data_IF_437420672293
#
_entry.id   IF_437420672293
#
_cell.length_a   1.000
_cell.length_b   1.000
_cell.length_c   1.000
_cell.angle_alpha   90.00
_cell.angle_beta   90.00
_cell.angle_gamma   90.00
#
_symmetry.space_group_name_H-M   'P 1'
#
loop_
_entity.id
_entity.type
_entity.pdbx_description
1 polymer ?
#
# COMPACT_ATOMS: atom_id res chain seq x y z
N UNK A 1 -18.31 10.19 -6.30
CA UNK A 1 -17.08 9.92 -5.25
C UNK A 1 -16.65 8.42 -5.70
N UNK A 2 -15.22 8.14 -5.38
CA UNK A 2 -14.95 7.20 -6.17
C UNK A 2 -14.49 6.40 -4.99
N UNK A 3 -14.79 5.31 -5.07
CA UNK A 3 -14.17 4.03 -3.67
C UNK A 3 -12.67 3.45 -4.63
N UNK A 4 -11.65 3.70 -3.45
CA UNK A 4 -10.20 2.93 -3.52
C UNK A 4 -10.18 2.20 -2.51
N UNK A 5 -9.55 0.82 -2.89
CA UNK A 5 -9.56 -0.24 -2.69
C UNK A 5 -8.21 -1.17 -2.75
N UNK A 6 -7.41 -0.92 -1.73
CA UNK A 6 -6.21 -1.79 -1.52
C UNK A 6 -6.12 -2.89 -1.01
N UNK A 7 -5.86 -4.31 -1.79
CA UNK A 7 -6.13 -5.91 -1.01
C UNK A 7 -4.89 -6.28 -0.83
N UNK A 8 -3.93 -5.96 0.15
CA UNK A 8 -2.80 -6.98 1.15
C UNK A 8 -3.10 -8.05 1.68
N UNK A 9 -2.23 -8.63 1.59
CA UNK A 9 -2.12 -10.13 2.29
C UNK A 9 -2.42 -10.04 3.37
N UNK A 10 -2.31 -9.03 4.07
CA UNK A 10 -3.76 -9.53 5.80
C UNK A 10 -4.32 -8.48 6.19
N UNK A 11 -4.42 -7.16 5.57
CA UNK A 11 -5.50 -6.28 6.05
C UNK A 11 -5.87 -5.76 3.90
N UNK A 12 -7.18 -5.32 4.12
CA UNK A 12 -7.83 -4.56 3.06
C UNK A 12 -7.73 -2.82 3.59
N UNK A 13 -7.28 -2.20 3.19
CA UNK A 13 -7.70 -1.18 3.32
C UNK A 13 -8.78 -0.10 1.87
N UNK A 14 -9.29 0.61 2.41
CA UNK A 14 -10.76 1.16 1.96
C UNK A 14 -10.75 2.66 1.88
N UNK A 15 -10.86 3.54 1.01
CA UNK A 15 -11.39 4.92 1.22
C UNK A 15 -12.27 5.02 0.00
N UNK A 16 -12.65 6.68 0.59
CA UNK A 16 -14.00 7.12 -0.04
C UNK A 16 -13.21 8.65 -0.11
N UNK A 17 -13.57 8.71 -1.80
CA UNK A 17 -12.90 10.38 -2.05
C UNK A 17 -14.21 10.86 -2.49
N UNK A 18 -14.31 12.28 -2.42
CA UNK A 18 -14.70 13.45 -3.14
C UNK A 18 -13.81 14.35 -4.00
N UNK A 19 -13.62 14.43 -5.11
CA UNK A 19 -12.56 14.85 -5.64
C UNK A 19 -11.05 14.29 -4.89
N UNK A 20 -10.27 15.55 -4.65
CA UNK A 20 -9.08 14.89 -3.84
C UNK A 20 -8.83 14.59 -2.45
N UNK A 21 -10.07 14.89 -1.45
CA UNK A 21 -10.68 14.77 -0.73
C UNK A 21 -10.94 13.45 0.03
N UNK A 22 -9.99 12.41 0.91
CA UNK A 22 -10.47 11.43 1.76
C UNK A 22 -11.20 11.80 2.53
N UNK A 23 -12.69 11.18 2.52
CA UNK A 23 -13.74 11.25 3.47
C UNK A 23 -13.17 10.20 4.49
N UNK A 24 -13.63 9.09 3.96
CA UNK A 24 -13.16 8.08 5.28
C UNK A 24 -12.74 7.16 4.72
N UNK A 25 -11.96 6.39 5.67
CA UNK A 25 -11.18 5.33 5.29
C UNK A 25 -10.99 3.84 6.33
N UNK A 26 -11.18 3.08 5.90
CA UNK A 26 -11.58 1.64 7.12
C UNK A 26 -10.56 1.02 6.55
N UNK A 27 -9.95 -0.42 7.30
CA UNK A 27 -9.06 -0.85 7.44
C UNK A 27 -9.56 -2.69 8.16
N UNK A 28 -10.35 -3.65 7.29
CA UNK A 28 -10.79 -4.81 7.46
C UNK A 28 -9.69 -6.17 7.06
N UNK A 29 -9.53 -7.44 7.91
CA UNK A 29 -8.77 -8.10 7.57
C UNK A 29 -8.91 -8.80 6.46
N UNK A 30 -8.46 -9.38 5.75
CA UNK A 30 -8.23 -10.23 4.56
C UNK A 30 -7.98 -11.55 4.88
N UNK A 31 -9.07 -11.72 4.24
CA UNK A 31 -9.49 -13.35 4.04
C UNK A 31 -9.50 -14.21 2.67
N UNK A 32 -8.71 -14.62 2.31
CA UNK A 32 -8.51 -15.26 1.02
C UNK A 32 -9.48 -15.61 -0.29
N UNK A 33 -10.59 -16.49 1.00
CA UNK A 33 -11.19 -17.08 0.33
C UNK A 33 -12.88 -15.96 0.09
N UNK A 34 -13.03 -15.21 0.91
CA UNK A 34 -14.01 -14.56 0.52
C UNK A 34 -15.14 -14.40 -1.19
N UNK A 35 -16.08 -14.76 -0.81
CA UNK A 35 -16.90 -14.69 -2.00
C UNK A 35 -17.59 -13.04 -2.51
N UNK A 36 -17.76 -12.66 -3.54
CA UNK A 36 -17.97 -11.31 -3.63
C UNK A 36 -19.52 -10.78 -2.93
N UNK A 37 -20.41 -11.67 -2.39
CA UNK A 37 -21.47 -11.53 -1.75
C UNK A 37 -20.64 -11.30 -0.02
N UNK A 38 -19.60 -11.83 0.19
CA UNK A 38 -19.36 -11.60 1.84
C UNK A 38 -18.58 -10.17 1.74
N UNK A 39 -18.25 -9.65 0.90
CA UNK A 39 -17.30 -8.39 0.49
C UNK A 39 -18.73 -7.68 0.16
N UNK A 40 -19.78 -7.77 -0.07
CA UNK A 40 -20.98 -6.79 0.01
C UNK A 40 -21.34 -6.99 1.33
N UNK A 41 -21.33 -7.38 1.88
CA UNK A 41 -22.06 -7.66 3.40
C UNK A 41 -21.23 -7.19 4.36
N UNK A 42 -19.58 -7.22 4.03
CA UNK A 42 -18.98 -6.17 4.56
C UNK A 42 -19.40 -4.49 4.45
N UNK A 43 -18.96 -4.59 3.24
CA UNK A 43 -19.11 -2.89 2.53
C UNK A 43 -20.15 -2.06 3.41
N UNK A 44 -21.32 -2.73 3.16
CA UNK A 44 -22.46 -2.31 3.33
C UNK A 44 -22.72 -1.75 5.07
N UNK A 45 -22.02 -2.30 5.99
CA UNK A 45 -22.53 -1.58 7.11
C UNK A 45 -21.35 -0.57 7.45
N UNK A 46 -20.54 -0.46 6.78
CA UNK A 46 -19.19 0.44 6.54
C UNK A 46 -19.59 1.84 5.95
N UNK A 47 -20.41 1.70 4.82
CA UNK A 47 -20.74 2.69 4.51
C UNK A 47 -22.31 3.16 4.91
N UNK A 48 -22.94 2.23 5.81
CA UNK A 48 -24.67 2.61 6.27
C UNK A 48 -23.83 3.64 7.80
N UNK A 49 -23.20 3.49 8.15
CA UNK A 49 -22.28 3.90 9.29
C UNK A 49 -21.60 5.35 9.31
N UNK A 50 -21.25 5.44 8.16
CA UNK A 50 -20.98 7.15 7.65
C UNK A 50 -21.86 7.78 6.89
N UNK A 51 -22.91 7.12 6.17
CA UNK A 51 -24.29 7.92 5.69
C UNK A 51 -23.95 7.49 4.31
N UNK A 52 -22.92 7.55 3.99
CA UNK A 52 -22.75 6.67 1.96
C UNK A 52 -23.59 5.89 1.62
N UNK A 53 -24.10 7.17 0.54
CA UNK A 53 -25.09 6.02 -0.27
C UNK A 53 -24.29 5.60 -1.75
N UNK A 54 -24.10 4.04 -1.92
CA UNK A 54 -23.50 3.74 -2.94
C UNK A 54 -24.11 4.45 -4.22
N UNK A 55 -24.99 4.27 -4.31
CA UNK A 55 -25.16 5.13 -6.11
C UNK A 55 -24.69 6.52 -6.43
N UNK A 56 -24.21 7.35 -4.77
CA UNK A 56 -23.25 8.02 -5.01
C UNK A 56 -21.42 8.15 -5.33
N UNK A 57 -21.56 6.69 -5.43
CA UNK A 57 -20.11 6.49 -6.09
C UNK A 57 -19.78 6.09 -7.40
N UNK A 58 -19.37 6.84 -8.08
CA UNK A 58 -19.29 6.82 -9.58
C UNK A 58 -18.12 6.53 -10.39
N UNK A 59 -17.17 5.53 -8.90
CA UNK A 59 -15.77 5.45 -10.03
C UNK A 59 -14.94 4.25 -8.65
N UNK A 60 -14.68 3.12 -8.89
CA UNK A 60 -13.83 2.32 -8.28
C UNK A 60 -12.40 2.21 -8.74
N UNK A 61 -11.44 1.90 -7.47
CA UNK A 61 -10.27 1.50 -8.06
C UNK A 61 -9.58 0.40 -7.51
N UNK A 62 -8.86 -0.75 -7.66
CA UNK A 62 -8.46 -1.38 -7.15
C UNK A 62 -7.07 -1.78 -7.36
N UNK A 63 -6.24 -1.63 -5.90
CA UNK A 63 -4.89 -2.52 -6.25
C UNK A 63 -5.04 -3.68 -5.89
N UNK A 64 -4.38 -5.34 -5.89
CA UNK A 64 -5.05 -5.81 -4.94
C UNK A 64 -3.47 -6.97 -5.18
N UNK A 65 -2.61 -7.50 -4.36
CA UNK A 65 -1.79 -7.99 -4.52
C UNK A 65 -1.86 -10.04 -3.90
N UNK A 66 -3.37 -10.13 -3.63
CA UNK A 66 -4.09 -11.36 -3.81
C UNK A 66 -5.10 -11.17 -4.46
N UNK A 67 -3.90 -12.19 -6.00
CA UNK A 67 -4.76 -12.79 -7.14
C UNK A 67 -6.71 -13.33 -6.85
N UNK A 68 -6.74 -14.65 -6.19
CA UNK A 68 -7.67 -14.88 -5.85
C UNK A 68 -9.19 -13.88 -5.02
N UNK A 69 -8.67 -13.00 -4.88
CA UNK A 69 -9.66 -12.00 -4.47
C UNK A 69 -9.93 -10.63 -5.10
N UNK A 70 -8.88 -10.61 -6.52
CA UNK A 70 -9.17 -9.06 -7.73
C UNK A 70 -10.71 -9.83 -8.09
N UNK A 71 -10.86 -10.53 -8.56
CA UNK A 71 -12.00 -10.83 -9.65
C UNK A 71 -13.21 -11.16 -8.30
N UNK A 72 -13.60 -11.36 -6.97
CA UNK A 72 -14.61 -11.22 -6.21
C UNK A 72 -14.39 -9.71 -5.63
N UNK A 73 -13.47 -8.69 -5.52
CA UNK A 73 -13.94 -7.38 -5.32
C UNK A 73 -14.58 -6.86 -6.63
N UNK A 74 -14.21 -7.06 -7.57
CA UNK A 74 -14.50 -6.31 -9.31
C UNK A 74 -15.83 -6.56 -9.00
N UNK A 75 -16.29 -8.25 -8.70
CA UNK A 75 -17.81 -8.47 -8.82
C UNK A 75 -18.48 -7.76 -8.01
N UNK A 76 -17.66 -7.55 -6.11
CA UNK A 76 -18.69 -6.94 -5.22
C UNK A 76 -18.99 -5.37 -5.56
N UNK A 77 -18.21 -4.61 -6.27
CA UNK A 77 -18.22 -3.25 -6.74
C UNK A 77 -19.10 -3.61 -7.59
N UNK A 78 -19.20 -4.21 -8.71
CA UNK A 78 -20.15 -4.06 -9.90
C UNK A 78 -21.63 -4.40 -9.48
N UNK A 79 -21.59 -5.04 -8.39
CA UNK A 79 -23.08 -5.75 -7.44
C UNK A 79 -23.63 -4.58 -7.14
N UNK A 80 -22.69 -4.10 -6.03
CA UNK A 80 -23.20 -3.10 -4.85
C UNK A 80 -23.47 -1.20 -5.27
N UNK A 81 -22.06 -1.14 -6.09
CA UNK A 81 -22.17 0.38 -6.58
C UNK A 81 -22.31 0.59 -8.26
N UNK A 82 -22.53 -0.31 -9.31
CA UNK A 82 -22.88 -0.50 -10.07
C UNK A 82 -21.67 0.00 -11.31
N UNK A 83 -20.37 -0.05 -11.03
CA UNK A 83 -19.05 0.79 -11.60
C UNK A 83 -18.11 -0.71 -12.03
N UNK A 84 -17.52 -0.23 -12.85
CA UNK A 84 -16.32 -1.38 -13.22
C UNK A 84 -15.19 -0.62 -12.23
N UNK A 85 -14.39 -1.46 -11.46
CA UNK A 85 -13.26 -0.82 -10.67
C UNK A 85 -11.71 -0.84 -11.96
N UNK A 86 -11.46 0.34 -11.82
CA UNK A 86 -10.19 0.20 -12.22
C UNK A 86 -8.96 -0.46 -11.53
N UNK A 87 -8.05 -1.96 -12.13
CA UNK A 87 -7.68 -2.08 -11.32
C UNK A 87 -5.57 -1.95 -11.75
N UNK A 88 -5.40 -1.47 -11.22
CA UNK A 88 -4.02 -0.95 -10.74
C UNK A 88 -3.14 -1.67 -11.32
N UNK A 89 -2.35 -1.29 -12.19
CA UNK A 89 -1.03 -1.87 -12.72
C UNK A 89 0.28 -1.14 -13.27
N UNK A 90 1.19 -1.50 -13.73
CA UNK A 90 2.34 -0.27 -14.48
C UNK A 90 1.30 -0.34 -15.61
N UNK A 91 0.51 -1.39 -16.54
CA UNK A 91 -0.30 -0.89 -17.54
C UNK A 91 -1.39 0.46 -17.59
N UNK A 92 -2.38 0.11 -16.35
CA UNK A 92 -3.00 0.80 -16.27
C UNK A 92 -2.98 2.18 -15.43
N UNK A 93 -1.64 2.27 -14.75
CA UNK A 93 -0.85 3.81 -14.37
C UNK A 93 0.14 4.50 -15.64
N UNK A 94 -0.02 4.01 -17.06
CA UNK A 94 0.83 4.50 -17.94
C UNK A 94 0.62 6.14 -18.14
N UNK A 95 1.49 6.62 -18.03
CA UNK A 95 1.87 8.22 -18.18
C UNK A 95 1.74 8.60 -17.05
N UNK A 96 1.69 7.83 -15.65
CA UNK A 96 2.17 8.00 -14.28
C UNK A 96 3.02 7.55 -13.59
N UNK A 97 3.45 6.13 -14.37
CA UNK A 97 4.11 5.55 -13.74
C UNK A 97 4.92 5.15 -14.82
N UNK A 98 6.48 5.05 -15.11
CA UNK A 98 7.48 4.47 -15.78
C UNK A 98 8.56 3.48 -15.07
N UNK A 99 9.11 2.52 -15.53
CA UNK A 99 9.50 1.66 -14.39
C UNK A 99 11.16 1.44 -15.43
N UNK A 100 11.80 1.12 -15.07
CA UNK A 100 13.89 0.66 -15.54
C UNK A 100 13.70 -0.55 -14.93
N UNK A 101 12.42 -1.85 -15.38
CA UNK A 101 12.71 -3.06 -14.23
C UNK A 101 12.46 -4.00 -15.74
N UNK A 102 13.34 -4.99 -15.60
CA UNK A 102 13.22 -6.08 -16.41
C UNK A 102 11.54 -6.52 -16.80
N UNK A 103 10.53 -6.63 -15.97
CA UNK A 103 9.56 -7.18 -16.01
C UNK A 103 8.18 -6.10 -15.43
N UNK A 104 8.06 -5.26 -15.89
CA UNK A 104 6.94 -4.45 -14.76
C UNK A 104 5.60 -5.42 -14.59
N UNK A 105 5.68 -5.68 -15.41
CA UNK A 105 4.06 -6.90 -14.60
C UNK A 105 4.42 -7.38 -13.60
N UNK A 106 5.92 -7.71 -13.13
CA UNK A 106 5.97 -8.30 -11.67
C UNK A 106 6.00 -7.36 -10.59
N UNK A 107 5.56 -5.94 -10.33
CA UNK A 107 5.95 -4.92 -9.98
C UNK A 107 4.15 -5.11 -8.91
N UNK A 108 4.12 -5.25 -7.65
CA UNK A 108 2.63 -5.03 -7.29
C UNK A 108 1.90 -3.82 -7.24
N UNK A 109 0.82 -3.95 -7.64
CA UNK A 109 -0.30 -2.84 -7.45
C UNK A 109 -0.28 -1.76 -6.61
N UNK A 110 -0.17 -2.39 -5.26
CA UNK A 110 0.11 -1.47 -4.09
C UNK A 110 1.34 -0.66 -4.41
N UNK A 111 2.61 -1.05 -4.65
CA UNK A 111 3.97 -0.34 -5.26
C UNK A 111 3.79 0.31 -6.52
N UNK A 112 3.11 0.22 -7.43
CA UNK A 112 2.79 1.29 -8.43
C UNK A 112 2.29 2.10 -7.93
N UNK A 113 1.01 2.11 -7.25
CA UNK A 113 0.03 3.28 -6.53
C UNK A 113 0.60 3.99 -5.52
N UNK A 114 1.65 3.39 -4.94
CA UNK A 114 2.99 4.19 -4.23
C UNK A 114 3.90 5.00 -4.90
N UNK A 115 4.28 4.73 -5.88
CA UNK A 115 5.32 5.56 -6.57
C UNK A 115 4.75 6.51 -7.33
N UNK A 116 3.32 6.47 -7.89
CA UNK A 116 2.77 7.17 -8.93
C UNK A 116 2.15 8.32 -7.80
N UNK A 117 1.62 8.10 -6.48
CA UNK A 117 1.42 9.45 -5.32
C UNK A 117 2.62 9.98 -4.88
N UNK A 118 3.84 9.19 -4.53
CA UNK A 118 5.11 9.56 -3.83
C UNK A 118 5.82 10.69 -5.22
N UNK A 119 5.67 10.49 -6.16
CA UNK A 119 6.23 10.78 -7.09
C UNK A 119 5.36 11.91 -7.77
N UNK A 120 3.96 11.58 -7.57
CA UNK A 120 3.08 13.13 -7.61
C UNK A 120 3.13 14.03 -6.62
N UNK A 121 3.29 13.27 -5.28
CA UNK A 121 3.53 14.44 -3.94
C UNK A 121 4.57 15.36 -3.62
N UNK A 122 5.72 14.47 -4.17
CA UNK A 122 7.27 15.21 -4.08
C UNK A 122 8.16 15.43 -5.10
N UNK A 123 7.57 15.21 -6.26
CA UNK A 123 8.80 15.15 -7.61
C UNK A 123 9.69 13.70 -7.38
N UNK A 124 10.81 14.30 -8.43
CA UNK A 124 11.51 12.77 -8.79
C UNK A 124 13.02 13.50 -8.19
N UNK A 125 13.68 12.54 -7.64
CA UNK A 125 13.91 11.49 -7.04
C UNK A 125 13.07 11.20 -5.71
N UNK A 126 12.46 10.29 -5.29
CA UNK A 126 12.12 9.71 -4.28
C UNK A 126 11.68 8.43 -3.70
N UNK A 127 12.13 7.90 -2.86
CA UNK A 127 11.69 7.16 -2.01
C UNK A 127 10.77 6.57 -1.25
N UNK A 128 10.16 5.41 -1.50
CA UNK A 128 9.02 5.21 -0.72
C UNK A 128 9.54 3.95 0.31
N UNK A 129 8.75 4.10 1.52
CA UNK A 129 9.03 2.90 2.65
C UNK A 129 7.85 2.67 3.00
N UNK A 130 7.34 1.15 2.84
CA UNK A 130 6.34 0.63 3.07
C UNK A 130 6.09 0.13 3.78
N UNK A 131 5.33 -0.03 5.56
CA UNK A 131 5.68 -0.69 6.23
C UNK A 131 4.18 -1.24 6.39
N UNK A 132 4.28 -2.45 5.75
CA UNK A 132 3.07 -3.60 5.86
C UNK A 132 3.29 -5.01 6.52
N UNK A 133 2.56 -6.12 5.60
CA UNK A 133 3.06 -7.14 5.69
C UNK A 133 4.77 -7.86 6.04
N UNK A 134 4.82 -6.88 4.76
CA UNK A 134 6.68 -6.50 3.94
C UNK A 134 6.33 -5.43 4.31
N UNK A 135 7.87 -4.89 4.68
CA UNK A 135 8.80 -3.74 4.35
C UNK A 135 9.11 -3.64 2.78
N UNK A 136 8.69 -2.69 2.30
CA UNK A 136 8.79 -2.38 0.97
C UNK A 136 9.70 -0.92 1.18
N UNK A 137 10.61 -1.18 0.42
CA UNK A 137 11.39 -0.22 -0.23
C UNK A 137 11.36 0.46 -1.70
N UNK A 138 10.31 1.44 -2.46
CA UNK A 138 10.40 1.43 -3.68
C UNK A 138 11.36 2.83 -3.63
N UNK A 139 11.95 2.37 -4.84
CA UNK A 139 13.25 3.59 -5.45
C UNK A 139 12.54 4.71 -7.00
N UNK A 140 12.12 5.72 -6.79
CA UNK A 140 12.44 6.40 -8.16
C UNK A 140 13.52 7.05 -8.66
N UNK A 141 13.72 7.23 -9.54
CA UNK A 141 14.91 7.98 -9.44
C UNK A 141 14.48 9.29 -10.40
N UNK A 142 16.15 10.20 -10.85
CA UNK A 142 16.01 11.33 -10.82
C UNK A 142 14.92 11.65 -12.68
N UNK A 143 14.62 10.81 -13.18
CA UNK A 143 14.11 10.69 -14.06
C UNK A 143 12.59 10.46 -14.12
N UNK A 144 12.34 10.32 -12.84
CA UNK A 144 11.31 9.82 -12.15
C UNK A 144 10.45 8.13 -12.94
N UNK A 145 11.30 7.56 -13.17
CA UNK A 145 11.50 6.24 -13.10
C UNK A 145 11.55 5.12 -12.05
N UNK A 146 10.80 4.21 -11.60
CA UNK A 146 10.75 3.38 -11.09
C UNK A 146 11.73 2.24 -11.23
N UNK A 147 13.21 2.61 -10.45
CA UNK A 147 13.94 1.20 -10.57
C UNK A 147 14.82 0.33 -10.03
N UNK A 148 13.58 -0.23 -9.08
CA UNK A 148 13.29 -1.34 -8.15
C UNK A 148 13.13 -1.13 -7.06
N UNK A 149 13.68 -2.01 -6.08
CA UNK A 149 13.45 -1.63 -4.26
C UNK A 149 13.85 -2.82 -3.25
N UNK A 150 13.57 -2.85 -2.37
CA UNK A 150 14.02 -3.96 -1.13
C UNK A 150 12.50 -4.66 -0.66
N UNK A 151 12.47 -5.97 -0.72
CA UNK A 151 11.52 -5.90 0.57
C UNK A 151 11.88 -7.13 1.30
N UNK A 152 11.44 -7.01 2.36
CA UNK A 152 12.28 -7.34 3.32
C UNK A 152 10.45 -7.81 4.63
N UNK A 153 10.66 -8.94 5.55
CA UNK A 153 9.85 -9.25 6.52
C UNK A 153 9.34 -7.96 7.23
N UNK A 154 7.79 -7.44 7.23
CA UNK A 154 7.41 -6.26 8.15
C UNK A 154 7.54 -6.73 9.32
N UNK A 155 7.51 -5.67 10.26
CA UNK A 155 7.53 -5.83 11.78
C UNK A 155 6.84 -6.46 12.33
N UNK A 156 5.40 -6.65 12.42
CA UNK A 156 4.83 -7.91 12.91
C UNK A 156 4.77 -9.15 12.47
N UNK A 157 5.25 -9.56 10.94
CA UNK A 157 5.93 -10.64 10.77
C UNK A 157 7.03 -11.22 11.01
N UNK A 158 8.04 -10.30 11.37
CA UNK A 158 9.36 -10.50 12.23
C UNK A 158 9.23 -10.78 13.69
N UNK A 159 8.40 -10.12 14.21
CA UNK A 159 8.02 -10.28 15.82
C UNK A 159 7.27 -11.56 15.65
N UNK A 160 6.24 -12.49 14.91
CA UNK A 160 5.10 -13.25 14.81
C UNK A 160 6.22 -14.24 14.57
N UNK A 161 7.37 -14.06 13.79
CA UNK A 161 8.40 -15.61 13.51
C UNK A 161 8.91 -15.86 14.68
N UNK A 162 9.86 -14.91 15.75
CA UNK A 162 10.11 -15.04 16.50
C UNK A 162 9.16 -15.49 17.59
N UNK A 163 8.28 -15.23 17.77
CA UNK A 163 7.22 -15.73 18.88
C UNK A 163 7.06 -17.35 18.43
N UNK A 164 6.78 -17.41 17.21
CA UNK A 164 6.02 -19.02 17.40
C UNK A 164 7.51 -19.74 17.07
N UNK A 165 8.89 -19.25 17.23
CA UNK A 165 10.03 -20.60 17.23
C UNK A 165 10.56 -20.24 18.53
N UNK A 166 10.61 -19.62 19.19
CA UNK A 166 10.92 -19.23 20.46
C UNK A 166 10.13 -19.93 21.87
N UNK A 167 10.39 -20.94 21.88
CA UNK A 167 9.30 -21.86 23.02
C UNK A 167 8.78 -20.66 24.20
N UNK A 168 10.15 -19.98 24.91
CA UNK A 168 9.89 -19.40 26.00
C UNK A 168 9.37 -17.61 25.81
N UNK A 169 9.63 -17.60 24.74
CA UNK A 169 9.06 -15.97 24.16
C UNK A 169 7.34 -15.90 24.13
N UNK A 170 6.94 -15.15 24.40
CA UNK A 170 5.23 -15.10 24.12
C UNK A 170 5.22 -13.72 23.40
N UNK A 171 3.86 -13.17 22.87
CA UNK A 171 3.60 -12.29 22.20
C UNK A 171 3.76 -10.75 23.26
N UNK A 172 4.18 -9.96 23.21
CA UNK A 172 4.53 -8.69 23.62
C UNK A 172 3.77 -7.47 22.53
N UNK A 173 3.58 -6.19 23.11
CA UNK A 173 2.91 -4.83 22.44
C UNK A 173 4.69 -4.64 21.90
N UNK A 174 4.19 -4.56 20.56
CA UNK A 174 5.49 -3.56 19.62
C UNK A 174 5.13 -1.94 19.69
N UNK A 175 5.85 -1.58 21.29
CA UNK A 175 5.98 -0.18 21.58
C UNK A 175 7.35 0.45 21.49
N UNK A 176 7.54 1.56 21.42
CA UNK A 176 9.04 2.20 21.63
C UNK A 176 9.68 1.51 23.19
N UNK A 177 10.50 1.30 23.00
CA UNK A 177 11.33 0.63 24.18
C UNK A 177 11.95 1.56 25.00
N UNK A 178 11.73 3.09 24.30
CA UNK A 178 12.90 3.96 25.44
C UNK A 178 14.30 3.71 25.47
N UNK A 179 14.71 2.56 25.22
CA UNK A 179 16.29 2.19 25.47
C UNK A 179 16.83 1.02 24.65
N UNK A 180 17.74 0.98 24.38
CA UNK A 180 18.34 -0.11 23.54
C UNK A 180 18.72 -1.44 24.35
N UNK A 181 18.87 -1.38 25.43
CA UNK A 181 19.24 -2.07 26.91
C UNK A 181 17.86 -2.63 27.45
N UNK A 182 17.22 -3.54 26.65
CA UNK A 182 16.28 -3.86 27.52
C UNK A 182 16.77 -4.43 28.93
N UNK A 183 15.85 -4.51 30.38
CA UNK A 183 16.21 -5.07 31.44
C UNK A 183 15.63 -6.32 31.91
N UNK A 184 14.58 -6.43 30.93
CA UNK A 184 13.51 -7.43 31.07
C UNK A 184 13.58 -8.40 29.58
N UNK A 185 12.76 -9.83 29.55
CA UNK A 185 12.68 -10.29 28.26
C UNK A 185 11.54 -9.54 27.09
N UNK A 186 10.80 -8.85 27.94
CA UNK A 186 9.72 -8.37 26.91
C UNK A 186 10.33 -6.89 26.59
N UNK A 187 11.50 -5.95 27.40
CA UNK A 187 11.65 -4.78 26.89
C UNK A 187 13.55 -5.66 25.66
N UNK A 188 13.57 -5.89 25.69
CA UNK A 188 14.65 -7.05 25.15
C UNK A 188 14.36 -7.52 24.07
N UNK A 189 13.25 -7.61 23.89
CA UNK A 189 12.56 -8.25 22.21
C UNK A 189 11.79 -6.64 22.02
N UNK A 190 11.45 -5.92 22.16
CA UNK A 190 10.72 -4.55 21.87
C UNK A 190 11.82 -3.61 21.26
N UNK A 191 12.99 -3.65 22.10
CA UNK A 191 14.33 -2.79 21.16
C UNK A 191 15.07 -3.87 20.15
N UNK A 192 14.80 -5.53 20.38
CA UNK A 192 15.47 -5.79 18.74
C UNK A 192 14.52 -5.78 17.85
N UNK A 193 13.29 -5.64 18.11
CA UNK A 193 12.12 -5.72 16.60
C UNK A 193 11.77 -3.86 16.33
N UNK A 194 11.43 -3.14 16.96
CA UNK A 194 11.62 -1.60 16.94
C UNK A 194 12.69 -1.26 16.63
N UNK A 195 13.73 -1.07 17.07
CA UNK A 195 14.72 -0.34 16.58
C UNK A 195 15.34 -1.48 15.86
N UNK A 196 15.51 -2.88 15.64
CA UNK A 196 16.15 -3.28 14.46
C UNK A 196 15.20 -3.17 13.06
N UNK A 197 14.36 -3.10 13.52
CA UNK A 197 13.14 -2.36 11.82
C UNK A 197 13.89 -0.94 12.14
N UNK A 198 14.32 -0.02 12.88
CA UNK A 198 14.17 1.33 12.33
C UNK A 198 16.02 1.29 11.54
N UNK A 199 16.78 0.37 12.29
CA UNK A 199 18.05 0.22 11.64
C UNK A 199 18.59 -0.08 10.01
N UNK A 200 17.58 -0.95 10.11
CA UNK A 200 17.41 -2.25 8.93
C UNK A 200 16.81 -1.12 7.95
N UNK A 201 15.77 -0.36 8.13
CA UNK A 201 15.34 0.45 7.08
C UNK A 201 16.21 1.75 6.70
N UNK A 202 17.00 2.40 7.85
CA UNK A 202 17.77 3.67 7.66
C UNK A 202 19.03 2.93 7.15
N UNK A 203 19.81 1.67 7.20
CA UNK A 203 20.72 0.99 6.84
C UNK A 203 20.55 0.56 5.27
N UNK A 204 19.23 0.29 4.84
CA UNK A 204 19.14 -0.08 3.30
C UNK A 204 18.87 1.52 2.82
N UNK A 205 18.07 2.26 3.27
CA UNK A 205 18.22 3.92 2.42
C UNK A 205 19.61 4.45 2.51
N UNK A 206 20.13 4.26 3.43
CA UNK A 206 21.58 4.78 3.00
C UNK A 206 22.40 4.38 2.34
N UNK A 207 22.20 2.41 1.80
CA UNK A 207 22.44 1.80 0.92
C UNK A 207 22.41 2.15 -0.65
N UNK A 208 21.19 3.08 -0.46
CA UNK A 208 20.48 3.08 -1.85
C UNK A 208 21.38 4.42 -2.09
N UNK A 209 21.31 5.34 -1.10
CA UNK A 209 21.63 6.81 -1.68
C UNK A 209 23.03 6.69 -2.19
N UNK A 210 23.93 5.60 -1.59
CA UNK A 210 25.35 5.75 -1.73
C UNK A 210 25.60 4.75 -3.65
N UNK A 211 24.50 3.76 -3.62
CA UNK A 211 24.18 3.17 -4.91
C UNK A 211 23.82 4.70 -6.13
N UNK A 212 22.93 5.27 -6.02
CA UNK A 212 22.60 6.21 -6.51
C UNK A 212 23.15 7.23 -7.05
N UNK A 213 24.32 7.63 -5.64
CA UNK A 213 25.27 8.80 -5.68
C UNK A 213 24.53 9.90 -4.94
N UNK A 214 23.43 10.10 -5.18
CA UNK A 214 22.59 11.23 -3.89
C UNK A 214 21.59 10.65 -3.34
N UNK A 215 20.92 11.94 -2.78
CA UNK A 215 20.08 11.76 -1.12
C UNK A 215 18.62 12.18 -2.28
N UNK A 216 17.33 11.45 -1.28
CA UNK A 216 16.11 12.02 -2.09
C UNK A 216 15.78 11.88 -0.77
N UNK A 217 13.89 12.50 -0.93
CA UNK A 217 12.98 12.47 -0.06
C UNK A 217 12.42 11.09 0.33
N UNK A 218 12.41 10.87 1.15
CA UNK A 218 12.06 9.44 1.88
C UNK A 218 10.58 9.72 2.69
N UNK A 219 9.56 8.76 2.15
CA UNK A 219 8.23 8.58 2.54
C UNK A 219 7.98 7.44 2.76
N UNK A 220 7.45 7.49 4.49
CA UNK A 220 7.03 6.49 5.05
C UNK A 220 5.65 6.31 4.70
N UNK A 221 5.03 5.08 4.65
CA UNK A 221 3.83 4.58 4.32
C UNK A 221 2.92 3.52 5.12
N UNK A 222 1.87 2.73 5.08
CA UNK A 222 1.87 1.48 5.65
C UNK A 222 0.70 1.69 7.07
N UNK A 223 0.79 0.72 7.73
CA UNK A 223 0.02 0.57 9.36
C UNK A 223 0.64 0.94 10.50
N UNK A 224 2.08 1.19 10.24
CA UNK A 224 2.78 1.22 11.14
C UNK A 224 3.95 1.88 10.74
N UNK A 225 3.72 2.82 9.79
CA UNK A 225 5.10 4.13 9.53
C UNK A 225 4.47 4.93 10.59
N UNK A 226 3.75 5.62 11.21
CA UNK A 226 3.75 6.39 12.38
C UNK A 226 4.49 5.96 13.25
N UNK A 227 4.58 4.86 13.87
CA UNK A 227 5.46 4.08 14.89
C UNK A 227 7.22 3.79 14.73
N UNK A 228 7.19 3.80 13.51
CA UNK A 228 8.63 3.85 13.28
C UNK A 228 9.19 4.61 12.67
N UNK A 229 8.99 5.60 11.81
CA UNK A 229 9.13 6.77 11.21
C UNK A 229 9.72 7.43 11.96
N UNK A 230 8.97 7.39 13.75
CA UNK A 230 9.89 8.57 14.38
C UNK A 230 10.86 8.39 14.89
N UNK A 231 11.55 7.18 14.79
CA UNK A 231 13.12 7.05 15.38
C UNK A 231 13.92 6.94 14.36
N UNK A 232 13.41 7.04 12.91
CA UNK A 232 14.41 7.06 11.45
C UNK A 232 14.95 8.36 11.29
N UNK A 233 16.19 8.13 11.55
CA UNK A 233 17.37 9.10 11.14
C UNK A 233 17.18 9.76 9.86
N UNK A 234 16.23 8.55 8.45
CA UNK A 234 16.31 8.96 7.42
C UNK A 234 14.71 9.28 6.46
N UNK A 235 13.86 8.71 7.31
CA UNK A 235 12.53 9.20 6.77
C UNK A 235 12.05 11.12 6.82
N UNK A 236 11.72 11.61 5.67
CA UNK A 236 11.59 12.65 5.81
C UNK A 236 10.07 13.26 5.84
N UNK A 237 9.21 12.13 5.63
CA UNK A 237 7.40 12.75 5.09
C UNK A 237 6.89 11.18 5.43
N UNK A 238 6.13 11.58 6.51
CA UNK A 238 4.73 10.17 6.71
C UNK A 238 3.42 10.66 5.46
N UNK A 239 3.26 9.42 4.81
CA UNK A 239 1.92 9.32 4.53
C UNK A 239 0.76 7.90 4.59
N UNK A 240 0.40 8.39 5.83
CA UNK A 240 -0.51 7.00 6.12
C UNK A 240 -1.77 6.45 4.71
N UNK A 241 -1.93 7.37 3.70
CA UNK A 241 -2.82 7.29 2.70
C UNK A 241 -2.54 6.95 1.25
N UNK A 242 -0.84 6.82 1.10
CA UNK A 242 -0.01 6.88 -0.02
C UNK A 242 -0.78 6.25 -1.08
N UNK A 243 -1.08 4.97 -0.57
CA UNK A 243 -1.76 3.80 -2.14
C UNK A 243 -2.95 4.39 -2.14
N UNK A 244 -3.77 4.74 -1.42
CA UNK A 244 -5.12 5.13 -1.48
C UNK A 244 -5.14 6.28 -2.22
N UNK A 245 -4.13 7.25 -2.38
CA UNK A 245 -4.24 8.08 -3.17
C UNK A 245 -3.42 8.23 -4.57
N UNK A 246 -2.35 7.36 -4.61
CA UNK A 246 -2.21 6.23 -5.85
C UNK A 246 -3.26 5.93 -7.01
N UNK A 247 -3.87 4.85 -5.92
CA UNK A 247 -5.33 4.45 -6.63
C UNK A 247 -5.92 5.73 -7.25
N UNK A 248 -6.72 6.58 -6.39
CA UNK A 248 -7.43 7.88 -7.06
C UNK A 248 -6.97 8.61 -8.32
N UNK A 249 -5.10 8.59 -8.08
CA UNK A 249 -4.16 9.47 -9.19
C UNK A 249 -4.64 8.35 -10.74
N UNK A 250 -4.21 6.88 -10.71
CA UNK A 250 -4.34 6.03 -12.07
C UNK A 250 -5.87 5.93 -12.48
N UNK A 251 -6.58 6.48 -11.24
CA UNK A 251 -8.27 6.51 -11.83
C UNK A 251 -8.44 7.35 -12.36
N UNK A 252 -8.38 8.40 -11.89
CA UNK A 252 -8.56 9.60 -12.74
C UNK A 252 -7.93 10.28 -13.91
N UNK A 253 -6.68 9.25 -14.16
CA UNK A 253 -6.34 9.22 -15.51
C UNK A 253 -6.66 8.31 -16.00
N UNK A 254 -7.21 7.40 -16.23
CA UNK A 254 -7.97 6.33 -16.92
C UNK A 254 -9.51 6.78 -17.47
N UNK A 255 -9.80 7.92 -16.51
CA UNK A 255 -11.47 8.32 -16.75
C UNK A 255 -11.20 9.32 -17.97
N UNK A 256 -9.95 10.33 -17.79
CA UNK A 256 -9.99 11.24 -18.93
C UNK A 256 -9.42 10.53 -20.25
N UNK A 257 -9.05 9.86 -20.71
CA UNK A 257 -8.69 8.90 -21.64
C UNK A 257 -10.15 8.91 -22.74
N UNK A 258 -10.21 9.01 -23.69
CA UNK A 258 -11.16 9.06 -24.47
C UNK A 258 -11.43 7.49 -24.68
N UNK A 259 -12.73 7.28 -25.02
CA UNK A 259 -13.26 5.70 -24.70
C UNK A 259 -12.72 4.71 -25.85
N UNK A 260 -11.43 4.69 -26.51
CA UNK A 260 -10.95 4.53 -27.54
C UNK A 260 -11.09 2.55 -27.70
N UNK A 261 -10.69 2.35 -26.38
CA UNK A 261 -10.42 0.82 -26.15
C UNK A 261 -11.40 0.03 -25.49
N UNK A 262 -12.33 0.30 -25.16
CA UNK A 262 -13.42 -0.30 -24.91
C UNK A 262 -14.45 -1.68 -26.10
N UNK A 263 -14.00 -1.12 -27.21
CA UNK A 263 -14.39 -2.09 -28.56
C UNK A 263 -14.38 -3.03 -29.22
N UNK A 264 -12.78 -3.70 -28.25
CA UNK A 264 -12.19 -4.69 -29.46
C UNK A 264 -12.13 -6.10 -28.42
N UNK A 265 -13.03 -6.06 -27.81
CA UNK A 265 -13.15 -7.56 -26.59
C UNK A 265 -14.88 -8.29 -26.71
N UNK A 266 -15.58 -7.58 -27.75
CA UNK A 266 -16.75 -7.81 -27.77
C UNK A 266 -17.18 -8.46 -29.04
N UNK A 267 -16.02 -8.78 -29.81
CA UNK A 267 -16.29 -9.42 -31.59
C UNK A 267 -15.45 -10.81 -31.56
N UNK A 268 -15.57 -11.78 -30.47
CA UNK A 268 -14.85 -12.65 -31.18
C UNK A 268 -15.57 -13.83 -30.11
N UNK A 269 -16.66 -14.37 -29.92
CA UNK A 269 -17.71 -15.36 -29.74
C UNK A 269 -18.47 -16.29 -30.62
#
# INVERSE_FOLDING_TARGET
>A
MLLAIDVGNTQTVLGVYDGKRLLHQWRIATMKHHTSDELRVKLKPLFDSEGIVARCIDGAALASVVPCLTDAWRAAIRHMIGVSAVVCSAETAAGLFEADYPNPREIGADRVADAVAARSRFGSPVVVVDFGTATNIEVIDVRGCFIGGVIAPGIETSAQALFSHATKLGAIDLVDPHAAIGRNTEQAMQAGIVYGEVDRVDGLVRRIFRQLGYEAPVVATGGLATRVAKESGTITAIMPDLTLEGLRLVYETQADSPAELQTESQTRA
#
